data_IF_823235668662
#
_entry.id   IF_823235668662
#
_cell.length_a   1.000
_cell.length_b   1.000
_cell.length_c   1.000
_cell.angle_alpha   90.00
_cell.angle_beta   90.00
_cell.angle_gamma   90.00
#
_symmetry.space_group_name_H-M   'P 1'
#
loop_
_entity.id
_entity.type
_entity.pdbx_description
1 polymer ?
#
# COMPACT_ATOMS: atom_id res chain seq x y z
N UNK A 1 9.68 -7.52 8.51
CA UNK A 1 7.95 -7.92 7.76
C UNK A 1 7.13 -6.58 8.25
N UNK A 2 6.98 -5.79 6.99
CA UNK A 2 6.08 -4.76 7.21
C UNK A 2 4.62 -5.43 7.34
N UNK A 3 3.41 -5.10 8.29
CA UNK A 3 2.45 -5.33 8.28
C UNK A 3 1.68 -4.76 6.73
N UNK A 4 0.74 -6.18 6.25
CA UNK A 4 0.16 -5.94 4.84
C UNK A 4 -0.85 -4.41 5.33
N UNK A 5 -1.41 -4.60 6.60
CA UNK A 5 -1.99 -3.04 6.70
C UNK A 5 -1.38 -1.74 6.34
N UNK A 6 -0.02 -1.83 6.84
CA UNK A 6 0.44 -0.37 6.56
C UNK A 6 0.96 -0.24 5.39
N UNK A 7 1.28 -1.74 4.84
CA UNK A 7 1.24 -1.25 2.76
C UNK A 7 0.28 -0.95 2.53
N UNK A 8 -1.40 -1.00 3.00
CA UNK A 8 -2.44 -0.69 2.09
C UNK A 8 -2.80 0.72 2.59
N UNK A 9 -2.47 1.03 4.08
CA UNK A 9 -2.60 2.74 4.47
C UNK A 9 -1.55 3.23 3.41
N UNK A 10 0.23 2.75 3.38
CA UNK A 10 0.76 3.58 2.30
C UNK A 10 0.30 3.58 1.15
N UNK A 11 -0.38 2.49 0.51
CA UNK A 11 -0.69 2.63 -0.97
C UNK A 11 -1.57 3.96 -1.29
N UNK A 12 -3.00 4.06 0.07
CA UNK A 12 -3.97 4.81 0.10
C UNK A 12 -3.57 6.32 0.00
N UNK A 13 -2.30 6.28 1.19
CA UNK A 13 -1.81 7.59 1.00
C UNK A 13 -1.23 7.97 -0.17
N UNK A 14 0.14 7.47 -0.79
CA UNK A 14 0.61 7.65 -2.49
C UNK A 14 -0.26 7.77 -3.43
N UNK A 15 -1.86 7.29 -3.35
CA UNK A 15 -2.67 7.55 -4.56
C UNK A 15 -3.27 9.01 -4.02
N UNK A 16 -3.77 9.04 -3.02
CA UNK A 16 -4.47 10.40 -2.32
C UNK A 16 -3.02 11.66 -2.94
N UNK A 17 -1.76 11.04 -2.69
CA UNK A 17 -1.19 12.49 -2.93
C UNK A 17 -0.98 12.31 -4.36
N UNK A 18 -0.71 11.63 -5.19
CA UNK A 18 -0.75 11.54 -6.24
C UNK A 18 -2.01 12.18 -7.13
N UNK A 19 -3.52 11.84 -6.83
CA UNK A 19 -4.27 12.86 -7.08
C UNK A 19 -4.69 14.27 -6.76
N UNK A 20 -3.38 14.51 -5.89
CA UNK A 20 -3.50 15.95 -5.61
C UNK A 20 -2.51 16.68 -6.24
N UNK A 21 -1.44 15.80 -6.85
CA UNK A 21 -0.24 16.35 -7.47
C UNK A 21 -0.71 16.27 -9.13
N UNK A 22 -1.55 15.50 -9.58
CA UNK A 22 -2.00 15.90 -11.16
C UNK A 22 -2.91 16.82 -11.13
N UNK A 23 -3.89 17.46 -10.17
CA UNK A 23 -4.57 18.26 -10.06
C UNK A 23 -4.07 19.32 -9.83
N UNK A 24 -2.60 19.59 -9.27
CA UNK A 24 -1.90 20.76 -8.95
C UNK A 24 -1.26 20.79 -10.53
N UNK A 25 -0.57 19.61 -10.70
CA UNK A 25 -0.12 20.06 -12.38
C UNK A 25 -1.15 20.43 -13.46
N UNK A 26 -2.43 19.77 -13.30
CA UNK A 26 -3.75 20.23 -14.20
C UNK A 26 -3.86 22.12 -14.05
N UNK A 27 -4.33 22.09 -13.04
CA UNK A 27 -4.00 23.96 -12.40
C UNK A 27 -3.42 24.42 -12.84
N UNK A 28 -1.52 24.19 -12.61
CA UNK A 28 -0.66 25.17 -13.38
C UNK A 28 -0.72 25.04 -14.52
N UNK A 29 -1.51 23.52 -15.65
CA UNK A 29 -1.48 23.89 -16.96
C UNK A 29 -2.30 25.27 -17.71
N UNK A 30 -3.33 25.25 -16.43
CA UNK A 30 -4.46 26.07 -17.07
C UNK A 30 -3.76 27.36 -17.04
N UNK A 31 -2.42 27.72 -16.30
CA UNK A 31 -2.08 29.18 -16.08
C UNK A 31 -1.26 29.20 -17.45
N UNK A 32 -1.11 28.38 -18.38
CA UNK A 32 -0.43 28.64 -19.63
C UNK A 32 -1.25 29.21 -20.46
N UNK A 33 -2.84 29.93 -20.37
CA UNK A 33 -3.29 30.37 -21.12
C UNK A 33 -3.58 32.21 -20.42
N UNK A 34 -2.76 33.20 -21.15
CA UNK A 34 -2.94 34.47 -20.59
C UNK A 34 -4.30 35.06 -20.21
N UNK A 35 -4.89 34.10 -21.79
CA UNK A 35 -6.61 35.08 -21.21
C UNK A 35 -7.26 34.77 -20.29
N UNK A 36 -7.32 33.44 -19.28
CA UNK A 36 -7.79 32.88 -18.09
C UNK A 36 -7.54 33.54 -16.54
N UNK A 37 -6.12 34.43 -16.74
CA UNK A 37 -5.84 34.52 -15.05
C UNK A 37 -4.71 35.98 -15.07
N UNK A 38 -5.48 37.31 -15.27
CA UNK A 38 -4.83 37.92 -14.55
C UNK A 38 -4.82 37.85 -12.75
N UNK A 39 -3.35 38.47 -12.21
CA UNK A 39 -2.40 39.17 -12.76
C UNK A 39 -1.36 37.56 -13.60
N UNK A 40 -0.56 37.99 -14.91
CA UNK A 40 0.15 37.48 -15.25
C UNK A 40 1.19 36.54 -14.53
N UNK A 41 1.54 35.60 -14.59
CA UNK A 41 1.69 34.05 -13.97
C UNK A 41 3.43 34.27 -15.22
N UNK A 42 4.56 34.90 -14.21
CA UNK A 42 5.51 34.58 -16.06
C UNK A 42 5.67 32.80 -16.65
N UNK A 43 5.48 32.68 -17.77
CA UNK A 43 5.71 31.58 -18.33
C UNK A 43 6.88 30.32 -17.94
N UNK A 44 8.08 30.80 -17.28
CA UNK A 44 9.06 30.53 -16.84
C UNK A 44 8.54 29.98 -15.19
N UNK A 45 7.87 30.48 -14.36
CA UNK A 45 7.53 30.36 -13.21
C UNK A 45 6.55 28.97 -13.32
N UNK A 46 5.87 29.25 -14.70
CA UNK A 46 4.53 27.70 -14.34
C UNK A 46 5.65 26.43 -15.61
N UNK A 47 6.32 26.57 -16.36
CA UNK A 47 7.02 25.48 -16.76
C UNK A 47 7.86 24.99 -15.41
N UNK A 48 8.82 25.45 -14.49
CA UNK A 48 9.50 25.14 -13.80
C UNK A 48 8.24 24.63 -12.85
N UNK A 49 7.51 24.83 -11.79
CA UNK A 49 6.38 24.13 -11.25
C UNK A 49 6.05 23.06 -11.92
N UNK A 50 5.43 23.20 -13.28
CA UNK A 50 5.05 22.09 -13.57
C UNK A 50 6.06 20.53 -13.47
N UNK A 51 7.44 21.43 -14.27
CA UNK A 51 8.38 19.83 -14.24
C UNK A 51 8.61 19.39 -12.83
N UNK A 52 8.83 20.72 -11.80
CA UNK A 52 8.67 19.83 -10.52
C UNK A 52 8.21 19.31 -9.92
N UNK A 53 6.47 19.23 -10.06
CA UNK A 53 5.50 18.48 -9.81
C UNK A 53 5.83 17.31 -10.79
N UNK A 54 6.09 17.50 -12.06
CA UNK A 54 5.73 15.80 -12.50
C UNK A 54 6.61 14.79 -12.33
N UNK A 55 7.83 15.67 -11.84
CA UNK A 55 9.28 14.81 -11.41
C UNK A 55 8.34 14.17 -10.03
N UNK A 56 7.80 14.66 -9.71
CA UNK A 56 6.97 13.97 -7.98
C UNK A 56 6.65 12.92 -8.51
N UNK A 57 5.66 13.58 -9.48
CA UNK A 57 4.61 12.51 -10.30
C UNK A 57 5.00 11.32 -10.62
N UNK A 58 6.07 11.13 -11.03
CA UNK A 58 6.76 10.00 -11.83
C UNK A 58 7.23 9.20 -10.38
N UNK A 59 8.22 9.87 -9.62
CA UNK A 59 8.51 9.40 -8.00
C UNK A 59 7.72 8.43 -7.54
N UNK A 60 6.39 9.26 -6.90
CA UNK A 60 5.27 8.71 -6.50
C UNK A 60 4.75 7.82 -7.28
N UNK A 61 4.37 7.45 -8.51
CA UNK A 61 4.25 6.47 -9.56
C UNK A 61 4.94 5.45 -9.02
N UNK A 62 6.21 5.58 -9.45
CA UNK A 62 7.21 4.66 -9.62
C UNK A 62 7.69 3.93 -7.89
N UNK A 63 6.76 4.65 -6.71
CA UNK A 63 6.86 4.07 -4.88
C UNK A 63 5.58 2.84 -4.88
N UNK A 64 4.56 3.74 -5.72
CA UNK A 64 3.28 3.25 -5.79
C UNK A 64 3.69 1.35 -6.29
N UNK A 65 3.70 1.78 -7.57
CA UNK A 65 3.99 0.23 -8.53
C UNK A 65 5.09 -0.76 -7.57
N UNK A 66 5.90 0.06 -7.01
CA UNK A 66 6.81 -1.13 -5.84
C UNK A 66 5.75 -1.38 -4.66
N UNK A 67 4.85 -0.92 -4.09
CA UNK A 67 4.07 -1.18 -3.04
C UNK A 67 2.75 -2.54 -3.48
N UNK A 68 2.29 -2.38 -4.85
CA UNK A 68 1.47 -3.05 -5.02
C UNK A 68 1.77 -4.42 -5.24
N UNK A 69 3.36 -4.36 -6.41
CA UNK A 69 3.70 -5.53 -6.29
C UNK A 69 4.06 -6.42 -4.63
N UNK A 70 4.45 -5.78 -3.83
CA UNK A 70 4.62 -5.98 -2.38
C UNK A 70 3.18 -6.76 -1.66
N UNK A 71 2.53 -5.91 -2.06
CA UNK A 71 0.88 -6.14 -2.01
C UNK A 71 0.50 -7.88 -2.64
N UNK A 72 0.61 -7.55 -3.91
CA UNK A 72 0.33 -9.09 -4.46
C UNK A 72 1.44 -10.00 -4.20
N UNK A 73 2.57 -10.18 -3.52
CA UNK A 73 3.31 -10.96 -3.02
C UNK A 73 3.12 -11.45 -2.07
N UNK A 74 2.61 -10.49 -0.91
CA UNK A 74 2.02 -10.53 0.33
C UNK A 74 0.39 -11.55 -0.05
N UNK A 75 -0.45 -11.85 -0.94
CA UNK A 75 -1.60 -12.02 -1.30
C UNK A 75 -1.20 -13.80 -1.55
N UNK A 76 0.29 -13.62 -2.84
CA UNK A 76 0.32 -14.76 -3.31
C UNK A 76 0.61 -15.45 -2.67
N UNK A 77 1.54 -15.66 -0.97
CA UNK A 77 2.05 -16.03 0.22
C UNK A 77 1.12 -16.58 0.65
N UNK A 78 -0.11 -15.73 0.97
CA UNK A 78 -1.58 -16.31 1.66
C UNK A 78 -2.26 -17.16 0.96
N UNK A 79 -2.26 -16.95 -0.27
CA UNK A 79 -3.20 -17.96 -0.82
C UNK A 79 -2.64 -19.71 -1.41
N UNK A 80 -1.04 -19.06 -1.13
CA UNK A 80 -0.34 -20.97 -0.43
C UNK A 80 -1.05 -21.83 0.84
N UNK A 81 -1.06 -21.03 1.50
CA UNK A 81 -1.83 -21.42 2.74
C UNK A 81 -3.45 -21.79 2.99
N UNK A 82 -3.47 -23.31 2.36
CA UNK A 82 -4.40 -23.75 2.50
C UNK A 82 -5.03 -24.13 3.71
N UNK A 83 -6.93 -24.02 4.04
CA UNK A 83 -7.23 -24.41 5.22
C UNK A 83 -7.02 -23.51 6.34
N UNK A 84 -7.34 -23.69 7.46
CA UNK A 84 -7.06 -23.06 8.80
C UNK A 84 -5.78 -21.72 9.01
N UNK A 85 -5.01 -22.25 8.31
CA UNK A 85 -3.84 -21.23 8.30
C UNK A 85 -3.53 -20.08 7.64
N UNK A 86 -4.30 -20.67 6.43
CA UNK A 86 -4.71 -19.03 5.58
C UNK A 86 -5.83 -18.29 6.09
N UNK A 87 -6.53 -18.64 6.53
CA UNK A 87 -7.77 -18.02 7.01
C UNK A 87 -7.38 -17.12 8.02
N UNK A 88 -6.35 -17.57 9.17
CA UNK A 88 -5.72 -17.08 10.46
C UNK A 88 -5.18 -16.13 9.76
N UNK A 89 -3.87 -15.92 8.91
CA UNK A 89 -2.72 -15.14 8.33
C UNK A 89 -4.07 -14.03 7.72
N UNK A 90 -5.00 -14.31 6.55
CA UNK A 90 -5.70 -13.74 6.59
C UNK A 90 -6.71 -12.19 7.49
N UNK A 91 -6.96 -12.77 8.55
CA UNK A 91 -7.61 -12.02 8.86
C UNK A 91 -6.54 -11.21 10.31
N UNK A 92 -5.75 -11.33 10.56
CA UNK A 92 -4.39 -11.56 11.42
C UNK A 92 -3.54 -10.09 10.35
N UNK A 93 -3.44 -10.48 9.19
CA UNK A 93 -3.06 -9.38 8.61
C UNK A 93 -3.08 -8.59 7.28
N UNK A 94 -4.70 -8.73 7.13
CA UNK A 94 -5.14 -8.37 6.07
C UNK A 94 -6.40 -7.34 7.21
N UNK A 95 -6.99 -7.71 7.88
CA UNK A 95 -8.54 -7.61 8.41
C UNK A 95 -7.71 -6.71 9.84
N UNK A 96 -6.48 -7.21 10.37
CA UNK A 96 -5.90 -6.66 11.19
C UNK A 96 -6.44 -7.15 12.82
N UNK A 97 -7.20 -8.08 12.99
CA UNK A 97 -8.02 -8.58 13.75
C UNK A 97 -6.62 -9.42 14.70
N UNK A 98 -7.29 -9.13 16.04
CA UNK A 98 -6.41 -9.98 17.19
C UNK A 98 -6.95 -11.52 16.93
N UNK A 99 -6.29 -12.71 17.55
CA UNK A 99 -6.14 -13.87 18.04
C UNK A 99 -7.12 -14.42 18.62
N UNK A 100 -8.08 -13.49 19.47
CA UNK A 100 -9.60 -13.40 19.75
C UNK A 100 -10.50 -13.34 19.11
N UNK A 101 -10.24 -12.28 18.43
CA UNK A 101 -11.29 -11.83 17.58
C UNK A 101 -11.18 -13.50 16.30
N UNK A 102 -10.15 -13.55 16.13
CA UNK A 102 -10.59 -14.21 14.83
C UNK A 102 -10.84 -15.68 15.17
N UNK A 103 -10.60 -16.34 16.70
CA UNK A 103 -10.64 -17.28 17.42
C UNK A 103 -12.86 -17.19 17.48
N UNK A 104 -13.10 -16.07 17.78
CA UNK A 104 -14.41 -16.19 17.72
C UNK A 104 -15.49 -15.93 16.47
N UNK A 105 -14.50 -15.40 15.42
CA UNK A 105 -14.73 -15.16 13.86
C UNK A 105 -15.06 -16.37 13.44
N UNK A 106 -13.90 -17.36 13.04
CA UNK A 106 -13.77 -18.96 13.14
C UNK A 106 -14.58 -20.26 13.52
N UNK A 107 -15.10 -19.27 15.21
CA UNK A 107 -15.73 -20.49 15.90
C UNK A 107 -14.66 -21.25 16.70
N UNK A 108 -13.59 -21.08 17.04
CA UNK A 108 -12.93 -22.30 17.43
C UNK A 108 -11.68 -21.29 18.67
N UNK A 109 -11.26 -21.91 19.71
CA UNK A 109 -10.79 -22.03 20.83
C UNK A 109 -10.07 -20.85 20.75
N UNK A 110 -9.39 -19.77 21.58
CA UNK A 110 -8.42 -19.01 21.54
C UNK A 110 -6.93 -19.54 21.78
N UNK A 111 -7.15 -21.00 22.48
CA UNK A 111 -6.20 -21.80 22.81
C UNK A 111 -5.17 -22.33 21.61
N UNK A 112 -6.35 -23.01 20.41
CA UNK A 112 -6.12 -23.37 19.44
C UNK A 112 -5.53 -22.71 18.08
N UNK A 113 -6.31 -21.23 17.61
CA UNK A 113 -5.83 -20.69 17.02
C UNK A 113 -4.24 -20.04 17.35
N UNK A 114 -4.09 -19.89 18.53
CA UNK A 114 -2.59 -19.20 19.08
C UNK A 114 -2.07 -20.54 18.77
N UNK A 115 -2.09 -21.56 19.07
CA UNK A 115 -1.17 -22.84 18.70
C UNK A 115 -0.83 -22.95 16.89
N UNK A 116 -1.81 -22.58 16.06
CA UNK A 116 -1.49 -22.55 14.28
C UNK A 116 -1.21 -21.38 14.29
N UNK A 117 -1.08 -20.13 15.00
CA UNK A 117 -0.08 -18.96 14.85
C UNK A 117 1.34 -18.96 15.26
N UNK A 118 1.31 -19.76 16.14
CA UNK A 118 2.83 -20.25 16.55
C UNK A 118 3.72 -20.98 15.42
N UNK A 119 3.04 -21.83 14.77
CA UNK A 119 3.63 -23.14 13.90
C UNK A 119 3.41 -21.84 12.47
N UNK A 120 2.24 -21.34 12.01
CA UNK A 120 2.59 -20.32 10.96
C UNK A 120 3.91 -19.55 10.82
N UNK A 121 4.38 -19.13 11.91
CA UNK A 121 5.53 -17.66 12.62
C UNK A 121 6.89 -18.84 12.09
N UNK A 122 6.73 -20.14 12.57
CA UNK A 122 7.80 -20.92 12.39
C UNK A 122 8.07 -21.30 10.78
N UNK A 123 7.07 -21.49 9.79
CA UNK A 123 7.11 -21.83 9.00
C UNK A 123 8.14 -20.52 7.91
N UNK A 124 6.68 -19.45 8.61
CA UNK A 124 7.33 -18.32 7.74
C UNK A 124 9.24 -17.88 8.00
N UNK A 125 9.31 -17.77 9.02
CA UNK A 125 10.46 -17.72 9.08
C UNK A 125 11.84 -18.42 8.34
N UNK A 126 11.02 -19.50 8.50
CA UNK A 126 12.21 -20.69 7.90
C UNK A 126 12.30 -20.67 6.23
N UNK A 127 10.92 -20.42 5.61
CA UNK A 127 11.20 -19.93 3.89
C UNK A 127 11.84 -18.74 4.00
N UNK A 128 12.07 -17.34 4.14
CA UNK A 128 12.98 -16.41 4.42
C UNK A 128 14.47 -16.73 4.48
N UNK A 129 14.98 -17.82 4.96
CA UNK A 129 16.28 -18.12 5.00
C UNK A 129 16.56 -19.26 3.81
N UNK A 130 15.68 -20.04 3.29
CA UNK A 130 15.99 -20.61 2.30
C UNK A 130 16.13 -19.78 0.96
N UNK A 131 15.19 -18.60 0.71
CA UNK A 131 15.36 -17.56 -0.14
C UNK A 131 16.61 -16.65 -0.29
N UNK A 132 17.52 -16.71 0.40
CA UNK A 132 18.85 -15.92 0.54
C UNK A 132 19.61 -16.84 0.15
#
# INVERSE_FOLDING_TARGET
MKPYYDTKVEIEILETTLERLELDYKWWQGQLNPSKHPPHIPLNECVENMRRIGKRINTYTDLLALQYKLKEDIEKLMSTYQGIEGKILYYREVKGMTLKQIAENLGYSYAYIRNINSRLNKKMTIRIQSCS
#
